data_IF_430339559053
#
_entry.id   IF_430339559053
#
_cell.length_a   1.000
_cell.length_b   1.000
_cell.length_c   1.000
_cell.angle_alpha   90.00
_cell.angle_beta   90.00
_cell.angle_gamma   90.00
#
_symmetry.space_group_name_H-M   'P 1'
#
loop_
_entity.id
_entity.type
_entity.pdbx_description
1 polymer ?
#
# COMPACT_ATOMS: atom_id res chain seq x y z
N UNK A 1 0.81 2.96 -18.81
CA UNK A 1 2.00 2.50 -18.29
C UNK A 1 1.60 0.55 -18.31
N UNK A 2 3.10 -0.16 -18.52
CA UNK A 2 2.74 -1.60 -18.07
C UNK A 2 3.05 -2.07 -16.31
N UNK A 3 1.63 -2.89 -16.43
CA UNK A 3 1.19 -3.16 -14.54
C UNK A 3 3.03 -3.47 -14.20
N UNK A 4 3.50 -4.33 -15.10
CA UNK A 4 4.44 -4.79 -14.17
C UNK A 4 5.80 -4.27 -14.04
N UNK A 5 5.95 -3.08 -14.90
CA UNK A 5 6.74 -1.56 -15.00
C UNK A 5 6.55 -1.20 -13.72
N UNK A 6 5.16 -0.67 -13.81
CA UNK A 6 4.57 0.32 -12.20
C UNK A 6 4.77 -0.72 -11.47
N UNK A 7 4.69 -2.12 -10.70
CA UNK A 7 4.66 -2.59 -9.45
C UNK A 7 6.22 -2.89 -9.38
N UNK A 8 6.94 -2.97 -10.47
CA UNK A 8 8.93 -2.77 -10.73
C UNK A 8 9.31 -1.62 -9.65
N UNK A 9 9.01 -1.06 -9.97
CA UNK A 9 9.08 0.37 -9.35
C UNK A 9 8.35 0.92 -7.71
N UNK A 10 7.48 0.23 -7.75
CA UNK A 10 6.82 -0.17 -6.25
C UNK A 10 7.74 -0.97 -5.73
N UNK A 11 8.28 -1.76 -6.16
CA UNK A 11 8.82 -2.53 -5.10
C UNK A 11 10.51 -2.15 -4.94
N UNK A 12 11.11 -1.51 -5.73
CA UNK A 12 12.38 -1.18 -5.51
C UNK A 12 12.06 0.43 -4.36
N UNK A 13 11.23 1.13 -4.85
CA UNK A 13 11.01 2.01 -3.64
C UNK A 13 10.29 1.35 -2.60
N UNK A 14 9.57 0.27 -2.40
CA UNK A 14 9.54 -0.83 -0.64
C UNK A 14 10.82 -1.21 -0.13
N UNK A 15 12.00 -1.28 -1.00
CA UNK A 15 13.52 -2.03 -0.64
C UNK A 15 14.26 -0.60 -0.01
N UNK A 16 13.73 0.24 -0.41
CA UNK A 16 14.48 1.81 0.19
C UNK A 16 13.71 1.99 1.66
N UNK A 17 13.05 2.03 1.37
CA UNK A 17 12.02 2.28 2.30
C UNK A 17 12.39 1.32 3.44
N UNK A 18 12.39 0.00 3.38
CA UNK A 18 12.68 -0.99 4.63
C UNK A 18 13.73 -0.72 5.45
N UNK A 19 15.16 -0.15 4.51
CA UNK A 19 16.23 1.07 5.35
C UNK A 19 15.91 1.20 6.06
N UNK A 20 15.40 2.64 5.35
CA UNK A 20 15.11 3.99 6.48
C UNK A 20 14.02 4.35 7.58
N UNK A 21 13.14 3.10 6.87
CA UNK A 21 11.44 3.24 7.93
C UNK A 21 10.62 4.64 8.16
N UNK A 22 9.73 4.29 8.71
CA UNK A 22 9.44 5.76 8.65
C UNK A 22 7.89 6.67 8.14
N UNK A 23 8.04 6.32 6.72
CA UNK A 23 6.84 6.93 5.66
C UNK A 23 6.30 5.84 4.42
N UNK A 24 4.90 5.22 4.46
CA UNK A 24 4.45 4.29 4.15
C UNK A 24 4.69 4.87 2.24
N UNK A 25 4.71 3.53 1.71
CA UNK A 25 5.29 3.59 -0.12
C UNK A 25 4.60 4.68 -1.07
N UNK A 26 3.26 4.32 -0.72
CA UNK A 26 2.50 5.54 -1.43
C UNK A 26 2.48 6.37 -0.76
N UNK A 27 2.53 7.07 0.24
CA UNK A 27 3.17 8.30 0.50
C UNK A 27 4.70 8.88 0.17
N UNK A 28 5.04 8.04 -0.01
CA UNK A 28 6.65 8.55 -0.38
C UNK A 28 6.32 8.65 -2.04
N UNK A 29 5.94 7.57 -2.50
CA UNK A 29 5.51 8.11 -4.11
C UNK A 29 4.80 9.12 -4.37
N UNK A 30 3.81 9.91 -3.58
CA UNK A 30 3.24 10.92 -4.03
C UNK A 30 4.60 12.08 -3.39
N UNK A 31 4.95 12.10 -2.28
CA UNK A 31 6.35 13.08 -2.45
C UNK A 31 7.19 12.93 -2.92
N UNK A 32 7.84 12.06 -3.63
CA UNK A 32 8.89 12.17 -4.78
C UNK A 32 8.23 12.45 -6.15
N UNK A 33 6.92 12.40 -6.41
CA UNK A 33 6.04 12.93 -7.43
C UNK A 33 6.74 14.45 -7.23
N UNK A 34 6.27 15.14 -5.96
CA UNK A 34 6.62 16.70 -6.40
C UNK A 34 5.17 17.42 -6.49
N UNK A 35 5.21 18.17 -6.36
CA UNK A 35 4.35 19.30 -6.82
C UNK A 35 3.20 19.22 -8.32
N UNK A 36 2.42 18.54 -8.56
CA UNK A 36 2.13 18.47 -9.58
C UNK A 36 0.24 18.84 -9.47
N UNK A 37 -0.02 19.31 -10.84
CA UNK A 37 -1.41 20.28 -11.48
C UNK A 37 -2.62 18.93 -10.47
N UNK A 38 -3.26 19.13 -10.18
CA UNK A 38 -4.75 18.33 -9.26
C UNK A 38 -4.93 16.87 -10.68
N UNK A 39 -5.05 17.90 -12.19
CA UNK A 39 -5.31 17.03 -13.27
C UNK A 39 -4.77 16.09 -13.58
N UNK A 40 -3.45 15.92 -13.32
CA UNK A 40 -2.26 14.96 -12.95
C UNK A 40 -2.50 13.34 -12.46
N UNK A 41 -3.38 13.95 -11.44
CA UNK A 41 -3.24 12.98 -10.14
C UNK A 41 -4.71 12.11 -11.00
N UNK A 42 -6.03 12.74 -10.98
CA UNK A 42 -7.08 12.43 -11.61
C UNK A 42 -7.00 11.52 -12.78
N UNK A 43 -7.50 10.08 -12.65
CA UNK A 43 -7.28 9.04 -13.43
C UNK A 43 -6.05 7.94 -13.34
N UNK A 44 -5.52 8.74 -12.50
CA UNK A 44 -3.93 8.18 -12.46
C UNK A 44 -4.08 6.62 -11.91
N UNK A 45 -2.87 5.88 -11.82
CA UNK A 45 -2.96 4.36 -11.21
C UNK A 45 -1.55 4.63 -10.41
N UNK A 46 -2.52 4.37 -8.93
CA UNK A 46 -1.51 3.83 -7.97
C UNK A 46 -0.91 2.29 -8.06
N UNK A 47 0.66 2.52 -8.22
CA UNK A 47 0.98 1.04 -7.64
C UNK A 47 1.86 1.02 -6.52
N UNK A 48 1.41 -0.34 -5.67
CA UNK A 48 2.00 -0.58 -4.36
C UNK A 48 2.23 -1.93 -3.99
N UNK A 49 2.87 -2.23 -3.64
CA UNK A 49 3.55 -3.40 -3.25
C UNK A 49 2.70 -4.22 -2.34
N UNK A 50 2.00 -3.58 -1.02
CA UNK A 50 1.12 -3.84 -0.37
C UNK A 50 -0.22 -3.31 -0.19
N UNK A 51 -1.40 -3.72 0.52
CA UNK A 51 -2.80 -3.43 0.57
C UNK A 51 -2.01 -1.75 1.48
N UNK A 52 -3.04 -0.73 0.64
CA UNK A 52 -2.74 -0.08 1.15
C UNK A 52 -3.46 0.10 2.90
N UNK A 53 -2.75 0.78 3.52
CA UNK A 53 -3.54 1.24 4.80
C UNK A 53 -4.67 2.02 5.05
N UNK A 54 -5.17 3.02 5.63
CA UNK A 54 -6.40 3.62 5.90
C UNK A 54 -5.75 5.17 5.34
N UNK A 55 -4.39 5.47 5.82
CA UNK A 55 -4.05 6.79 5.21
C UNK A 55 -3.57 6.58 4.07
N UNK A 56 -3.01 5.66 3.15
CA UNK A 56 -2.85 5.63 1.99
C UNK A 56 -4.19 5.63 1.04
N UNK A 57 -5.16 4.98 2.00
CA UNK A 57 -6.19 4.74 1.09
C UNK A 57 -7.00 6.11 0.82
N UNK A 58 -7.07 6.86 1.85
CA UNK A 58 -7.36 8.49 2.14
C UNK A 58 -6.58 9.48 1.05
N UNK A 59 -5.56 9.00 1.15
CA UNK A 59 -4.56 9.77 -0.10
C UNK A 59 -5.08 9.19 -1.33
N UNK A 60 -4.61 8.05 -1.75
CA UNK A 60 -5.39 7.88 -2.89
C UNK A 60 -7.02 8.59 -3.53
N UNK A 61 -7.92 8.12 -2.70
CA UNK A 61 -9.02 9.15 -2.76
C UNK A 61 -9.28 10.60 -3.12
N UNK A 62 -8.52 11.81 -1.67
CA UNK A 62 -8.43 12.79 -1.92
C UNK A 62 -7.81 13.62 -3.11
N UNK A 63 -6.65 12.16 -4.11
CA UNK A 63 -6.62 13.06 -5.36
C UNK A 63 -7.10 12.32 -6.61
N UNK A 64 -7.78 11.48 -6.25
CA UNK A 64 -8.68 11.26 -7.36
C UNK A 64 -8.30 10.32 -7.97
N UNK A 65 -7.34 9.27 -7.58
CA UNK A 65 -6.60 8.03 -8.39
C UNK A 65 -7.57 7.27 -8.51
N UNK A 66 -8.00 7.17 -10.00
CA UNK A 66 -8.62 5.90 -10.56
C UNK A 66 -8.76 4.63 -10.20
N UNK A 67 -6.92 4.17 -10.32
CA UNK A 67 -7.32 2.69 -9.63
C UNK A 67 -5.76 2.69 -8.83
N UNK A 68 -6.05 1.61 -8.45
CA UNK A 68 -4.69 1.05 -7.45
C UNK A 68 -4.29 -0.43 -7.57
N UNK A 69 -2.80 -0.63 -8.26
CA UNK A 69 -2.57 -2.24 -8.39
C UNK A 69 -1.50 -2.28 -7.21
N UNK A 70 -2.06 -3.53 -7.00
CA UNK A 70 -1.62 -3.69 -4.83
C UNK A 70 -0.76 -5.63 -6.04
N UNK A 71 0.38 -5.66 -5.06
CA UNK A 71 1.44 -6.52 -5.09
C UNK A 71 0.74 -8.15 -4.48
N UNK A 72 0.20 -7.38 -3.35
CA UNK A 72 -0.11 -8.63 -2.39
C UNK A 72 -0.81 -7.67 -1.38
N UNK A 73 -1.23 -8.63 -0.31
CA UNK A 73 -2.39 -8.51 0.76
C UNK A 73 -2.56 -9.51 1.69
N UNK A 74 -1.65 -10.49 1.74
CA UNK A 74 -1.92 -11.82 2.84
C UNK A 74 -0.91 -10.97 4.09
N UNK A 75 -0.04 -10.72 3.74
CA UNK A 75 0.67 -10.01 4.97
C UNK A 75 -0.02 -8.78 5.68
N UNK A 76 -0.26 -8.14 5.17
CA UNK A 76 -1.53 -6.69 5.38
C UNK A 76 -2.81 -6.61 4.58
N UNK A 77 -3.64 -6.47 5.41
CA UNK A 77 -5.01 -6.25 4.54
C UNK A 77 -5.93 -4.38 5.05
N UNK A 78 -5.51 -3.68 4.30
CA UNK A 78 -5.96 -2.31 4.99
C UNK A 78 -7.27 -2.10 3.72
N UNK A 79 -7.51 -0.97 3.35
CA UNK A 79 -8.57 -0.21 2.48
C UNK A 79 -9.24 -0.68 1.48
N UNK A 80 -9.06 -1.88 0.79
CA UNK A 80 -9.39 -2.19 0.08
C UNK A 80 -10.89 -2.06 -0.97
N UNK A 81 -11.56 -2.58 0.50
CA UNK A 81 -12.79 -2.58 0.23
C UNK A 81 -13.52 -1.24 0.27
N UNK A 82 -13.05 -0.60 0.34
CA UNK A 82 -13.23 1.05 0.64
C UNK A 82 -13.09 1.78 -0.20
N UNK A 83 -11.43 1.18 -1.29
CA UNK A 83 -11.78 1.95 -2.60
C UNK A 83 -12.57 1.26 -3.35
N UNK A 84 -13.14 0.64 -3.49
CA UNK A 84 -13.96 -0.26 -4.24
C UNK A 84 -15.33 0.29 -4.05
N UNK A 85 -15.81 0.72 -2.67
CA UNK A 85 -16.47 1.19 -2.66
C UNK A 85 -16.83 2.47 -3.02
N UNK A 86 -15.69 3.13 -3.39
CA UNK A 86 -15.80 4.54 -3.96
C UNK A 86 -15.61 4.76 -5.22
N UNK A 87 -15.57 3.69 -5.76
CA UNK A 87 -15.24 3.37 -7.19
C UNK A 87 -14.23 3.83 -8.13
N UNK A 88 -12.98 3.48 -6.89
CA UNK A 88 -11.54 3.45 -7.70
C UNK A 88 -11.55 1.59 -8.26
N UNK A 89 -10.65 1.04 -8.88
CA UNK A 89 -10.44 -0.24 -10.04
C UNK A 89 -9.39 -0.45 -8.77
N UNK A 90 -9.58 -1.60 -8.22
CA UNK A 90 -8.64 -2.61 -7.52
C UNK A 90 -8.22 -3.54 -7.91
N UNK A 91 -6.83 -4.17 -8.22
CA UNK A 91 -5.94 -5.21 -8.68
C UNK A 91 -5.47 -5.58 -7.27
N UNK A 92 -5.44 -6.74 -7.20
CA UNK A 92 -4.69 -7.41 -6.61
C UNK A 92 -3.54 -8.43 -7.52
N UNK A 93 -2.53 -8.39 -7.94
CA UNK A 93 -1.66 -9.68 -8.63
C UNK A 93 -1.26 -10.94 -7.94
N UNK A 94 -1.37 -10.86 -6.58
CA UNK A 94 -0.64 -12.05 -5.64
C UNK A 94 0.66 -12.30 -6.20
N UNK A 95 1.76 -11.16 -5.89
CA UNK A 95 3.02 -10.94 -6.53
C UNK A 95 3.96 -11.55 -5.48
N UNK A 96 4.43 -13.20 -6.08
CA UNK A 96 4.90 -13.91 -4.87
C UNK A 96 6.40 -12.94 -4.16
N UNK A 97 7.37 -12.04 -5.06
CA UNK A 97 7.81 -10.91 -4.66
C UNK A 97 7.91 -10.64 -3.62
N UNK A 98 6.87 -9.58 -4.08
CA UNK A 98 6.11 -8.32 -3.13
C UNK A 98 5.78 -9.62 -1.79
N UNK A 99 4.91 -10.64 -1.48
CA UNK A 99 4.57 -10.83 -0.47
C UNK A 99 6.52 -11.77 0.44
N UNK A 100 7.48 -12.08 -0.40
CA UNK A 100 8.73 -12.59 0.40
C UNK A 100 9.25 -11.37 0.86
N UNK A 101 9.58 -10.04 -0.43
CA UNK A 101 9.84 -9.03 1.10
C UNK A 101 8.98 -8.39 2.39
N UNK A 102 7.77 -8.47 2.69
CA UNK A 102 7.10 -8.34 3.35
C UNK A 102 7.05 -9.59 4.67
N UNK A 103 7.05 -10.46 3.88
CA UNK A 103 7.49 -12.01 4.95
C UNK A 103 8.73 -11.73 5.90
N UNK A 104 9.71 -11.45 4.85
CA UNK A 104 11.34 -11.24 5.48
C UNK A 104 11.26 -9.86 6.38
N UNK A 105 10.88 -8.73 5.96
CA UNK A 105 10.60 -7.39 6.70
C UNK A 105 9.62 -7.73 8.27
N UNK A 106 9.05 -8.42 8.44
CA UNK A 106 7.93 -8.71 9.59
C UNK A 106 8.48 -9.51 10.21
N UNK A 107 9.13 -10.85 9.86
CA UNK A 107 10.09 -11.56 10.34
C UNK A 107 11.58 -10.68 11.28
N UNK A 108 12.04 -9.80 10.55
CA UNK A 108 13.76 -9.19 10.53
C UNK A 108 13.32 -8.24 11.85
N UNK A 109 11.99 -7.74 11.87
CA UNK A 109 12.25 -6.76 12.50
C UNK A 109 10.20 -6.20 12.40
N UNK A 110 9.98 -7.21 13.57
CA UNK A 110 7.91 -7.22 14.15
C UNK A 110 7.90 -6.20 14.80
N UNK A 111 8.83 -5.65 15.60
CA UNK A 111 8.42 -4.46 16.15
C UNK A 111 8.50 -3.02 15.67
N UNK A 112 9.70 -2.66 14.92
CA UNK A 112 9.36 -1.61 13.60
C UNK A 112 8.04 -1.33 12.81
N UNK A 113 7.81 -2.64 11.96
CA UNK A 113 6.70 -2.79 11.44
C UNK A 113 5.24 -2.74 12.20
N UNK A 114 5.40 -2.97 13.34
CA UNK A 114 4.25 -2.56 14.33
C UNK A 114 3.86 -0.98 14.50
N UNK A 115 5.27 -0.60 14.60
CA UNK A 115 5.07 0.77 14.72
C UNK A 115 4.22 1.52 13.17
N UNK A 116 4.85 1.12 12.06
CA UNK A 116 4.50 1.63 10.46
C UNK A 116 3.08 1.29 10.79
N UNK A 117 2.21 0.33 10.90
CA UNK A 117 0.90 0.02 10.83
C UNK A 117 0.20 0.57 12.28
N UNK A 118 0.86 1.30 13.62
CA UNK A 118 0.27 2.28 14.22
C UNK A 118 -0.36 0.87 15.72
N UNK A 119 0.32 -0.05 15.33
CA UNK A 119 0.03 -0.91 16.91
C UNK A 119 0.66 -1.34 17.39
N UNK A 120 0.33 -1.99 19.25
CA UNK A 120 1.35 -2.26 19.96
C UNK A 120 1.91 -4.10 19.65
N UNK A 121 0.92 -4.90 19.53
CA UNK A 121 1.21 -6.21 19.09
C UNK A 121 0.78 -6.65 17.62
N UNK A 122 0.98 -7.10 16.86
CA UNK A 122 0.52 -7.60 15.42
C UNK A 122 -0.86 -8.23 15.35
N UNK A 123 -1.87 -7.67 14.66
CA UNK A 123 -3.27 -7.90 14.38
C UNK A 123 -3.11 -8.42 12.51
N UNK A 124 -3.02 -9.43 12.60
CA UNK A 124 -3.68 -10.47 11.77
C UNK A 124 -5.01 -9.91 10.75
N UNK A 125 -5.14 -8.59 10.06
CA UNK A 125 -6.04 -8.19 9.04
C UNK A 125 -7.59 -7.26 9.59
N UNK A 126 -7.11 -5.97 9.12
CA UNK A 126 -8.65 -5.76 9.80
C UNK A 126 -10.04 -6.07 8.57
N UNK A 127 -9.86 -6.63 8.18
CA UNK A 127 -11.04 -7.25 7.43
C UNK A 127 -11.54 -8.69 8.48
N UNK A 128 -10.93 -8.88 9.01
CA UNK A 128 -11.09 -10.25 9.96
C UNK A 128 -11.76 -9.88 11.28
N UNK A 129 -11.84 -8.99 11.87
CA UNK A 129 -12.69 -8.84 13.00
C UNK A 129 -14.29 -8.67 12.85
N UNK A 130 -15.03 -9.73 12.93
CA UNK A 130 -16.59 -9.65 12.53
C UNK A 130 -16.70 -8.85 14.20
N UNK A 131 -17.39 -8.06 14.00
CA UNK A 131 -17.71 -7.14 15.24
C UNK A 131 -17.93 -8.30 16.58
N UNK A 132 -17.53 -7.73 17.22
CA UNK A 132 -17.66 -8.58 19.00
C UNK A 132 -18.91 -7.66 19.33
N UNK A 133 -20.19 -8.23 19.48
CA UNK A 133 -21.33 -8.24 20.20
C UNK A 133 -20.71 -7.36 21.24
#
# INVERSE_FOLDING_TARGET
MDDAKGLAIAFEEAKASYEEGGVPGETSALYNSGRLPAKAYQGSTMYTTLSPCDMCTGACLLYGIARVVIGENKNFLGGEGYLRQRGVEVVVVDDAECKGLMDKFIAEKPELWNEDIGVEERVYSKEGIKAQG
#
